data_IF_921684670295
#
_entry.id   IF_921684670295
#
_cell.length_a   1.000
_cell.length_b   1.000
_cell.length_c   1.000
_cell.angle_alpha   90.00
_cell.angle_beta   90.00
_cell.angle_gamma   90.00
#
_symmetry.space_group_name_H-M   'P 1'
#
loop_
_entity.id
_entity.type
_entity.pdbx_description
1 polymer ?
#
# COMPACT_ATOMS: atom_id res chain seq x y z
N UNK A 1 -34.81 -19.24 6.20
CA UNK A 1 -33.39 -19.23 5.95
C UNK A 1 -32.30 -18.62 5.85
N UNK A 2 -31.13 -18.24 6.72
CA UNK A 2 -30.05 -17.50 6.22
C UNK A 2 -29.52 -17.48 5.20
N UNK A 3 -28.87 -16.47 4.72
CA UNK A 3 -28.56 -16.34 3.18
C UNK A 3 -26.43 -16.68 3.47
N UNK A 4 -26.37 -18.10 2.80
CA UNK A 4 -24.97 -18.82 3.11
C UNK A 4 -24.42 -18.19 2.39
N UNK A 5 -23.00 -17.97 3.22
CA UNK A 5 -22.13 -16.92 2.92
C UNK A 5 -21.33 -17.30 1.21
N UNK A 6 -21.25 -16.04 0.54
CA UNK A 6 -20.81 -16.24 -0.71
C UNK A 6 -19.07 -16.20 -0.74
N UNK A 7 -18.67 -17.70 -1.06
CA UNK A 7 -17.34 -17.12 -1.37
C UNK A 7 -16.86 -16.28 -2.52
N UNK A 8 -15.71 -16.29 -2.10
CA UNK A 8 -15.06 -15.02 -3.20
C UNK A 8 -15.52 -15.08 -4.69
N UNK A 9 -15.71 -14.75 -5.45
CA UNK A 9 -16.00 -15.08 -6.97
C UNK A 9 -14.66 -14.88 -7.64
N UNK A 10 -13.70 -16.46 -7.95
CA UNK A 10 -12.98 -16.20 -8.56
C UNK A 10 -13.51 -15.72 -9.97
N UNK A 11 -12.68 -14.78 -10.83
CA UNK A 11 -12.98 -14.91 -12.35
C UNK A 11 -12.62 -16.35 -13.40
N UNK A 12 -13.78 -16.54 -14.28
CA UNK A 12 -14.21 -17.91 -15.04
C UNK A 12 -13.22 -17.54 -15.99
N UNK A 13 -12.64 -16.67 -16.34
CA UNK A 13 -11.43 -16.18 -17.26
C UNK A 13 -10.55 -15.94 -16.91
N UNK A 14 -9.40 -16.76 -16.59
CA UNK A 14 -7.80 -16.23 -16.31
C UNK A 14 -7.00 -15.97 -16.80
N UNK A 15 -6.43 -14.56 -16.65
CA UNK A 15 -5.43 -13.96 -17.79
C UNK A 15 -4.75 -14.60 -18.44
N UNK A 16 -4.65 -14.74 -19.55
CA UNK A 16 -3.34 -15.02 -20.86
C UNK A 16 -1.84 -13.91 -20.70
N UNK A 17 -2.44 -12.77 -20.91
CA UNK A 17 -1.35 -11.66 -20.22
C UNK A 17 -2.31 -10.76 -19.64
N UNK A 18 -0.78 -9.88 -19.18
CA UNK A 18 -2.33 -8.78 -18.42
C UNK A 18 -2.66 -7.88 -19.28
N UNK A 19 -4.57 -8.17 -18.89
CA UNK A 19 -5.37 -7.26 -19.66
C UNK A 19 -5.84 -8.14 -20.87
N UNK A 20 -5.57 -8.91 -21.24
CA UNK A 20 -6.06 -10.02 -22.39
C UNK A 20 -6.24 -11.82 -21.20
N UNK A 21 -7.70 -12.06 -21.67
CA UNK A 21 -8.46 -12.98 -20.84
C UNK A 21 -7.83 -14.28 -21.86
N UNK A 22 -7.83 -15.34 -21.47
CA UNK A 22 -7.51 -16.91 -22.09
C UNK A 22 -8.41 -17.18 -22.78
N UNK A 23 -9.85 -17.05 -22.75
CA UNK A 23 -10.94 -16.97 -23.38
C UNK A 23 -11.66 -15.95 -24.16
N UNK A 24 -11.95 -15.91 -25.47
CA UNK A 24 -12.82 -15.30 -26.20
C UNK A 24 -14.22 -15.04 -25.34
N UNK A 25 -14.92 -13.79 -25.62
CA UNK A 25 -16.39 -13.61 -25.46
C UNK A 25 -17.75 -14.66 -25.61
N UNK A 26 -17.49 -15.49 -26.98
CA UNK A 26 -18.03 -16.24 -27.12
C UNK A 26 -18.16 -17.77 -26.12
N UNK A 27 -16.97 -18.21 -26.19
CA UNK A 27 -16.41 -19.34 -25.03
C UNK A 27 -16.89 -19.05 -23.64
N UNK A 28 -16.92 -17.41 -23.56
CA UNK A 28 -17.33 -17.16 -21.77
C UNK A 28 -18.63 -17.21 -21.67
N UNK A 29 -19.62 -16.61 -22.48
CA UNK A 29 -20.99 -16.55 -23.03
C UNK A 29 -21.67 -17.87 -22.39
N UNK A 30 -20.79 -19.04 -23.03
CA UNK A 30 -21.46 -20.50 -22.46
C UNK A 30 -20.72 -20.93 -21.33
N UNK A 31 -19.99 -20.52 -20.59
CA UNK A 31 -19.37 -20.94 -19.75
C UNK A 31 -20.05 -20.25 -18.45
N UNK A 32 -20.13 -18.86 -18.53
CA UNK A 32 -21.09 -18.31 -17.97
C UNK A 32 -22.66 -18.73 -17.61
N UNK A 33 -22.74 -19.55 -18.67
CA UNK A 33 -24.30 -19.43 -18.53
C UNK A 33 -25.13 -18.58 -18.42
N UNK A 34 -24.80 -17.56 -19.91
CA UNK A 34 -25.46 -16.37 -20.28
C UNK A 34 -26.45 -16.79 -20.74
N UNK A 35 -26.01 -17.37 -21.85
CA UNK A 35 -27.37 -18.12 -22.89
C UNK A 35 -28.25 -18.75 -22.45
N UNK A 36 -28.18 -19.53 -21.16
CA UNK A 36 -29.35 -19.93 -20.24
C UNK A 36 -29.98 -19.07 -19.73
N UNK A 37 -29.89 -17.85 -19.06
CA UNK A 37 -30.00 -16.75 -18.47
C UNK A 37 -31.28 -16.15 -19.40
N UNK A 38 -30.58 -15.72 -20.74
CA UNK A 38 -31.47 -15.10 -21.71
C UNK A 38 -32.06 -16.01 -22.60
N UNK A 39 -32.29 -17.08 -22.22
CA UNK A 39 -33.20 -17.96 -22.91
C UNK A 39 -34.30 -18.11 -21.80
N UNK A 40 -34.16 -18.40 -20.53
CA UNK A 40 -35.21 -18.58 -19.28
C UNK A 40 -35.73 -16.98 -18.95
N UNK A 41 -35.20 -15.73 -19.92
CA UNK A 41 -35.40 -14.53 -19.60
C UNK A 41 -36.17 -13.76 -20.94
N UNK A 42 -36.86 -15.11 -21.54
CA UNK A 42 -37.57 -14.47 -22.78
C UNK A 42 -36.52 -13.54 -23.73
N UNK A 43 -34.99 -14.09 -24.04
CA UNK A 43 -34.18 -13.69 -24.82
C UNK A 43 -33.48 -12.11 -24.49
N UNK A 44 -33.88 -11.65 -23.23
CA UNK A 44 -33.37 -10.56 -22.74
C UNK A 44 -32.54 -10.75 -21.52
N UNK A 45 -31.39 -9.71 -21.24
CA UNK A 45 -30.91 -9.98 -19.82
C UNK A 45 -31.49 -9.32 -18.49
N UNK A 46 -31.73 -9.52 -17.32
CA UNK A 46 -32.04 -9.02 -16.42
C UNK A 46 -31.62 -7.85 -16.07
N UNK A 47 -32.53 -6.69 -16.20
CA UNK A 47 -31.93 -5.38 -15.86
C UNK A 47 -32.35 -5.17 -14.64
N UNK A 48 -31.37 -3.73 -13.54
CA UNK A 48 -31.72 -3.67 -12.46
C UNK A 48 -32.01 -2.03 -12.72
N UNK A 49 -33.09 -1.97 -13.01
CA UNK A 49 -33.32 -0.48 -13.08
C UNK A 49 -33.05 -0.04 -11.59
N UNK A 50 -32.42 1.38 -11.94
CA UNK A 50 -32.04 2.68 -10.98
C UNK A 50 -33.53 2.74 -9.92
N UNK A 51 -33.69 1.76 -8.51
CA UNK A 51 -34.25 2.70 -7.17
C UNK A 51 -34.06 4.19 -7.13
N UNK A 52 -35.36 4.38 -7.28
CA UNK A 52 -35.91 6.32 -7.46
C UNK A 52 -34.99 6.70 -6.22
N UNK A 53 -34.19 7.48 -5.97
CA UNK A 53 -33.89 8.33 -5.25
C UNK A 53 -34.65 9.09 -4.30
N UNK A 54 -35.13 9.37 -3.28
CA UNK A 54 -35.48 9.86 -2.44
C UNK A 54 -34.95 10.62 -2.03
N UNK A 55 -36.67 11.74 -1.84
CA UNK A 55 -36.30 13.61 -2.06
C UNK A 55 -35.55 13.60 -1.01
N UNK A 56 -33.74 14.20 -0.97
CA UNK A 56 -33.10 14.95 -0.65
C UNK A 56 -33.70 15.99 -0.16
N UNK A 57 -33.39 16.72 1.29
CA UNK A 57 -33.83 18.13 1.91
C UNK A 57 -33.04 19.09 1.39
N UNK A 58 -33.62 20.53 1.21
CA UNK A 58 -32.67 21.42 0.42
C UNK A 58 -31.79 22.12 1.37
N UNK A 59 -30.18 21.71 0.34
CA UNK A 59 -28.90 22.54 1.69
C UNK A 59 -29.75 23.73 1.17
N UNK A 60 -28.94 24.97 2.23
CA UNK A 60 -29.15 25.82 2.73
C UNK A 60 -27.64 26.70 1.40
N UNK A 61 -27.30 27.85 1.02
CA UNK A 61 -26.94 28.18 0.30
C UNK A 61 -25.52 28.58 1.07
N UNK A 62 -24.34 28.61 0.89
CA UNK A 62 -23.09 29.05 1.87
C UNK A 62 -23.18 30.78 1.48
N UNK A 63 -22.95 31.12 2.67
CA UNK A 63 -22.86 33.05 2.71
C UNK A 63 -21.96 33.55 2.10
N UNK A 64 -20.32 32.78 1.60
CA UNK A 64 -19.75 33.52 0.93
C UNK A 64 -19.71 32.51 -0.23
N UNK A 65 -19.33 33.74 -1.14
CA UNK A 65 -19.21 33.53 -2.76
C UNK A 65 -17.56 34.08 -3.02
N UNK A 66 -16.66 33.09 -3.57
CA UNK A 66 -15.70 33.73 -4.15
C UNK A 66 -15.79 35.07 -5.61
N UNK A 67 -15.06 35.43 -5.85
CA UNK A 67 -15.05 36.46 -6.40
C UNK A 67 -14.63 36.19 -8.04
N UNK A 68 -13.95 35.17 -8.07
CA UNK A 68 -13.65 33.89 -9.34
C UNK A 68 -13.54 32.52 -9.14
N UNK A 69 -14.05 32.12 -10.30
CA UNK A 69 -14.68 31.10 -10.22
C UNK A 69 -13.49 29.99 -10.25
N UNK A 70 -13.05 28.83 -9.52
CA UNK A 70 -11.48 28.51 -9.01
C UNK A 70 -11.90 27.01 -10.10
N UNK A 71 -11.63 26.76 -11.24
CA UNK A 71 -11.84 25.02 -11.99
C UNK A 71 -11.32 24.20 -11.27
N UNK A 72 -12.53 23.18 -11.02
CA UNK A 72 -12.00 21.93 -10.49
C UNK A 72 -11.21 21.19 -11.04
N UNK A 73 -10.05 21.14 -10.42
CA UNK A 73 -9.12 19.99 -10.52
C UNK A 73 -9.63 18.32 -11.49
N UNK A 74 -8.91 18.35 -12.33
CA UNK A 74 -9.76 16.74 -13.22
C UNK A 74 -9.33 15.61 -12.42
N UNK A 75 -10.39 14.84 -12.54
CA UNK A 75 -10.38 13.58 -11.36
C UNK A 75 -9.07 12.78 -11.54
N UNK A 76 -8.12 12.57 -11.31
CA UNK A 76 -6.82 11.66 -11.21
C UNK A 76 -6.94 10.40 -10.62
N UNK A 77 -7.96 9.38 -11.42
CA UNK A 77 -7.75 7.90 -11.46
C UNK A 77 -6.50 7.39 -10.74
N UNK A 78 -5.31 7.67 -11.02
CA UNK A 78 -4.18 7.04 -10.26
C UNK A 78 -4.31 6.55 -8.68
N UNK A 79 -4.03 5.26 -8.42
CA UNK A 79 -3.41 5.28 -6.95
C UNK A 79 -2.25 4.82 -6.74
N UNK A 80 -1.53 5.21 -5.68
CA UNK A 80 -0.03 4.78 -5.53
C UNK A 80 -0.48 3.36 -5.32
N UNK A 81 0.64 2.50 -6.00
CA UNK A 81 0.63 1.07 -5.97
C UNK A 81 2.42 0.89 -5.19
N UNK A 82 2.34 -0.27 -4.05
CA UNK A 82 3.31 -0.63 -3.43
C UNK A 82 4.83 -1.10 -4.40
N UNK A 83 5.95 -0.71 -4.21
CA UNK A 83 6.76 -0.61 -4.69
C UNK A 83 7.47 -2.12 -5.04
N UNK A 84 8.03 -2.90 -6.73
CA UNK A 84 7.94 -4.23 -7.15
C UNK A 84 9.71 -4.69 -6.34
N UNK A 85 9.56 -5.47 -5.46
CA UNK A 85 10.81 -5.93 -4.87
C UNK A 85 11.68 -6.21 -6.16
N UNK A 86 13.25 -5.97 -6.26
CA UNK A 86 14.25 -6.30 -7.39
C UNK A 86 14.42 -7.95 -6.86
N UNK A 87 14.41 -8.79 -7.79
CA UNK A 87 15.06 -10.33 -7.50
C UNK A 87 15.88 -10.76 -6.94
N UNK A 88 17.05 -9.51 -6.96
CA UNK A 88 18.16 -9.52 -5.76
C UNK A 88 18.08 -9.44 -4.66
N UNK A 89 16.86 -8.90 -4.03
CA UNK A 89 16.45 -8.37 -2.10
C UNK A 89 15.55 -9.42 -2.36
N UNK A 90 15.97 -10.67 -1.65
CA UNK A 90 15.53 -11.80 -0.50
C UNK A 90 15.54 -11.36 0.40
N UNK A 91 14.67 -12.10 1.47
CA UNK A 91 15.42 -11.81 2.83
C UNK A 91 16.11 -12.91 3.11
N UNK A 92 17.04 -12.26 4.24
CA UNK A 92 18.52 -12.48 4.42
C UNK A 92 19.65 -12.33 3.59
N UNK A 93 19.31 -11.29 2.58
CA UNK A 93 20.42 -10.69 1.73
C UNK A 93 21.34 -9.61 2.25
N UNK A 94 22.27 -9.37 2.37
CA UNK A 94 23.27 -8.62 2.68
C UNK A 94 23.17 -7.32 1.88
N UNK A 95 22.66 -5.85 2.40
CA UNK A 95 22.73 -4.75 1.91
C UNK A 95 23.32 -3.54 1.63
N UNK A 96 24.43 -2.95 1.22
CA UNK A 96 24.83 -1.89 1.17
C UNK A 96 24.10 -0.52 1.31
N UNK A 97 23.95 0.45 2.14
CA UNK A 97 23.44 1.37 2.04
C UNK A 97 24.07 2.25 1.46
N UNK A 98 23.83 3.22 0.74
CA UNK A 98 24.74 4.37 0.12
C UNK A 98 24.47 5.73 0.51
N UNK A 99 23.40 6.20 1.38
CA UNK A 99 22.56 7.35 1.73
C UNK A 99 22.34 7.47 3.47
N UNK A 100 22.31 8.55 4.29
CA UNK A 100 22.11 8.64 5.82
C UNK A 100 23.03 7.98 6.07
N UNK A 101 22.80 7.97 7.84
CA UNK A 101 23.78 7.89 8.33
C UNK A 101 24.46 6.59 8.61
N UNK A 102 24.04 5.74 7.84
CA UNK A 102 24.84 4.28 7.79
C UNK A 102 25.00 3.76 6.78
N UNK A 103 25.58 5.00 5.75
CA UNK A 103 26.12 4.66 4.58
C UNK A 103 26.90 3.77 4.49
N UNK A 104 27.63 2.49 3.77
CA UNK A 104 29.03 2.20 3.43
C UNK A 104 28.64 0.49 4.72
N UNK A 105 27.54 1.17 5.47
CA UNK A 105 27.71 -0.22 6.30
C UNK A 105 26.50 -1.20 5.73
N UNK A 106 26.99 -2.93 6.03
CA UNK A 106 26.34 -4.18 5.52
C UNK A 106 25.48 -4.25 6.42
N UNK A 107 23.75 -4.17 6.21
CA UNK A 107 22.76 -4.56 6.76
C UNK A 107 22.24 -5.39 6.42
N UNK A 108 20.95 -6.12 6.92
CA UNK A 108 20.44 -7.63 6.48
C UNK A 108 19.07 -6.94 6.06
N UNK A 109 18.61 -7.71 4.99
CA UNK A 109 17.29 -7.07 5.02
C UNK A 109 16.25 -8.77 5.62
N UNK A 110 14.73 -7.57 5.89
CA UNK A 110 14.05 -8.83 6.63
C UNK A 110 13.00 -8.83 5.54
N UNK A 111 12.25 -7.47 5.50
CA UNK A 111 10.89 -7.81 4.63
C UNK A 111 10.61 -6.52 4.02
N UNK A 112 9.68 -6.55 3.26
CA UNK A 112 9.08 -5.11 2.62
C UNK A 112 7.88 -4.63 3.58
N UNK A 113 8.12 -3.21 3.56
CA UNK A 113 7.02 -2.57 4.26
C UNK A 113 5.48 -2.85 3.57
N UNK A 114 4.41 -2.75 3.94
CA UNK A 114 3.15 -1.92 3.29
C UNK A 114 3.19 -0.61 2.32
N UNK A 115 4.29 0.38 2.68
CA UNK A 115 4.64 1.51 2.42
C UNK A 115 5.26 1.71 0.84
N UNK A 116 5.90 0.26 0.85
CA UNK A 116 6.79 -0.58 -0.06
C UNK A 116 8.77 -0.35 0.27
N UNK A 117 8.94 0.37 1.88
CA UNK A 117 10.40 0.75 2.08
C UNK A 117 10.81 -0.81 2.50
N UNK A 118 11.86 -1.16 2.19
CA UNK A 118 12.28 -2.52 3.00
C UNK A 118 12.92 -1.87 4.26
N UNK A 119 12.38 -2.84 5.19
CA UNK A 119 12.93 -3.05 6.52
C UNK A 119 14.16 -4.05 6.60
N UNK A 120 14.73 -3.25 7.00
CA UNK A 120 16.54 -3.18 7.41
C UNK A 120 16.24 -3.19 8.91
N UNK A 121 17.36 -4.08 9.52
CA UNK A 121 17.48 -4.13 10.48
C UNK A 121 17.15 -2.57 11.80
N UNK A 122 16.51 -2.75 12.58
CA UNK A 122 15.80 -1.15 13.13
C UNK A 122 15.71 0.16 12.13
N UNK A 123 15.95 -0.18 11.01
CA UNK A 123 15.34 1.49 9.95
C UNK A 123 14.99 0.83 8.57
N UNK A 124 13.90 1.77 8.01
CA UNK A 124 13.78 1.64 6.61
C UNK A 124 14.26 2.56 5.89
N UNK A 125 14.51 1.83 4.98
CA UNK A 125 15.24 1.94 3.82
C UNK A 125 14.82 2.34 2.54
N UNK A 126 14.57 3.17 1.71
CA UNK A 126 14.45 3.30 0.24
C UNK A 126 15.49 2.13 -0.77
N UNK A 127 14.43 1.54 -1.26
CA UNK A 127 15.32 0.21 -2.71
C UNK A 127 16.11 1.17 -3.38
N UNK A 128 16.04 2.12 -3.72
CA UNK A 128 17.12 3.34 -4.35
C UNK A 128 18.11 3.47 -3.92
N UNK A 129 18.38 3.57 -2.85
CA UNK A 129 19.73 3.85 -1.74
C UNK A 129 20.64 1.85 -1.83
N UNK A 130 20.14 1.46 -1.89
CA UNK A 130 20.64 0.06 -1.31
C UNK A 130 21.27 -0.83 -2.70
N UNK A 131 22.49 -1.17 -2.62
CA UNK A 131 22.72 -2.18 -3.22
C UNK A 131 22.84 -3.64 -2.48
N UNK A 132 21.88 -4.60 -3.09
CA UNK A 132 22.09 -5.39 -3.15
C UNK A 132 23.62 -7.05 -3.47
N UNK A 133 23.97 -7.54 -2.09
CA UNK A 133 25.08 -8.48 -2.66
C UNK A 133 24.58 -9.45 -2.74
N UNK A 134 25.39 -10.58 -3.15
CA UNK A 134 25.66 -12.30 -3.55
C UNK A 134 25.18 -12.62 -1.88
N UNK A 135 25.94 -12.10 -1.21
CA UNK A 135 25.72 -12.71 0.02
C UNK A 135 24.28 -12.99 0.79
N UNK A 136 24.21 -14.15 1.34
CA UNK A 136 22.57 -14.26 2.04
C UNK A 136 23.14 -14.74 3.68
N UNK A 137 22.56 -14.35 4.55
CA UNK A 137 22.50 -14.58 5.50
C UNK A 137 20.81 -15.50 6.03
N UNK A 138 20.76 -16.76 6.45
CA UNK A 138 19.63 -17.41 6.56
C UNK A 138 19.41 -17.33 8.12
N UNK A 139 17.95 -16.53 7.45
CA UNK A 139 16.55 -16.18 8.43
C UNK A 139 15.91 -17.14 9.09
N UNK A 140 15.85 -18.14 8.88
CA UNK A 140 14.89 -18.83 9.00
C UNK A 140 14.86 -19.81 10.93
N UNK A 141 16.08 -19.45 11.60
CA UNK A 141 16.04 -19.55 12.67
C UNK A 141 15.78 -18.55 13.53
N UNK A 142 15.64 -17.11 12.91
CA UNK A 142 15.35 -16.08 13.99
C UNK A 142 13.50 -15.89 14.03
N UNK A 143 12.83 -17.19 14.33
CA UNK A 143 11.45 -16.77 14.65
C UNK A 143 11.49 -16.26 15.88
N UNK A 144 12.34 -15.72 16.73
CA UNK A 144 12.10 -14.80 18.09
C UNK A 144 11.81 -13.55 17.63
N UNK A 145 12.34 -12.59 16.02
CA UNK A 145 12.19 -11.33 15.67
C UNK A 145 10.41 -11.21 15.48
N UNK A 146 9.79 -10.73 16.18
CA UNK A 146 8.45 -10.11 15.79
C UNK A 146 8.47 -9.50 14.33
N UNK A 147 8.90 -9.85 13.31
CA UNK A 147 9.05 -8.99 12.18
C UNK A 147 7.77 -8.28 11.61
N UNK A 148 6.48 -9.07 12.21
CA UNK A 148 5.21 -8.47 11.59
C UNK A 148 4.42 -7.35 12.89
N UNK A 149 5.32 -7.12 13.77
CA UNK A 149 4.95 -5.92 14.62
C UNK A 149 5.18 -4.80 13.89
N UNK A 150 6.85 -4.72 13.44
CA UNK A 150 7.00 -4.00 12.64
C UNK A 150 6.43 -2.99 11.55
N UNK A 151 5.48 -2.33 11.98
CA UNK A 151 4.78 -1.26 10.85
C UNK A 151 4.73 -0.51 10.86
N UNK A 152 4.50 0.04 9.52
CA UNK A 152 4.98 1.88 8.92
C UNK A 152 4.50 2.60 10.14
N UNK A 153 3.42 2.21 11.04
CA UNK A 153 2.91 3.03 12.19
C UNK A 153 4.31 3.02 13.35
N UNK A 154 5.19 2.15 13.53
CA UNK A 154 5.89 2.18 14.64
C UNK A 154 6.92 3.07 14.37
N UNK A 155 7.53 3.27 12.64
CA UNK A 155 8.25 4.35 12.50
C UNK A 155 8.16 6.00 12.11
N UNK A 156 6.91 5.99 12.63
CA UNK A 156 5.47 7.08 12.47
C UNK A 156 7.08 8.30 13.17
N UNK A 157 7.14 9.10 12.28
CA UNK A 157 7.50 10.71 13.09
C UNK A 157 6.46 11.24 14.24
N UNK A 158 6.74 11.52 15.59
CA UNK A 158 5.29 12.25 16.13
C UNK A 158 5.91 13.84 15.46
N UNK A 159 4.73 14.42 14.81
CA UNK A 159 4.74 15.68 14.16
C UNK A 159 4.40 16.64 15.34
N UNK A 160 5.48 17.42 15.78
CA UNK A 160 4.59 18.24 16.56
C UNK A 160 4.10 19.44 16.11
N UNK A 161 2.52 19.46 17.00
CA UNK A 161 1.64 20.54 16.64
C UNK A 161 2.31 21.58 16.95
N UNK A 162 2.73 22.38 15.93
CA UNK A 162 2.53 24.01 15.86
C UNK A 162 2.33 24.73 17.07
N UNK A 163 2.91 24.86 18.33
CA UNK A 163 1.98 26.06 18.92
C UNK A 163 3.36 27.17 19.20
N UNK A 164 3.16 28.16 18.45
CA UNK A 164 3.54 29.69 18.35
C UNK A 164 5.11 29.57 17.93
N UNK A 165 5.60 30.79 18.04
CA UNK A 165 7.02 31.14 17.40
C UNK A 165 8.37 30.74 18.51
N UNK A 166 8.61 30.81 19.68
CA UNK A 166 9.28 30.22 20.57
C UNK A 166 10.00 28.90 20.88
N UNK A 167 9.13 27.58 19.84
CA UNK A 167 9.53 26.46 20.18
C UNK A 167 10.42 25.75 19.13
N UNK A 168 10.46 26.81 17.90
CA UNK A 168 11.08 26.47 16.77
C UNK A 168 12.31 25.88 16.90
N UNK A 169 13.26 25.92 17.71
CA UNK A 169 14.55 25.51 17.76
C UNK A 169 15.02 23.88 18.92
N UNK A 170 13.96 23.56 19.73
CA UNK A 170 14.40 22.31 20.41
C UNK A 170 13.98 21.31 19.45
N UNK A 171 13.26 21.40 18.92
CA UNK A 171 12.91 19.84 17.78
C UNK A 171 13.66 19.31 17.16
N UNK A 172 15.31 20.16 16.88
CA UNK A 172 16.02 19.47 15.82
C UNK A 172 17.72 18.46 17.09
N UNK A 173 17.31 19.01 18.72
CA UNK A 173 18.24 18.60 19.55
C UNK A 173 17.68 16.75 19.67
N UNK A 174 16.32 16.97 20.42
CA UNK A 174 16.08 15.37 20.54
C UNK A 174 16.51 14.43 19.88
N UNK A 175 16.02 14.62 18.31
CA UNK A 175 16.29 13.27 17.59
C UNK A 175 17.95 12.73 17.32
N UNK A 176 18.82 14.20 17.87
CA UNK A 176 20.20 13.61 17.84
C UNK A 176 20.52 12.55 19.84
N UNK A 177 19.51 12.97 20.41
CA UNK A 177 19.76 11.73 21.84
C UNK A 177 19.44 11.00 21.82
N UNK A 178 18.40 10.58 21.01
CA UNK A 178 17.90 9.27 20.84
C UNK A 178 18.35 8.55 19.99
N UNK A 179 19.35 8.71 18.81
CA UNK A 179 20.48 8.07 17.82
C UNK A 179 21.66 7.42 18.89
N UNK A 180 22.10 8.70 19.66
CA UNK A 180 23.18 8.49 20.26
C UNK A 180 23.19 7.36 21.05
N UNK A 181 21.96 7.52 21.98
CA UNK A 181 21.16 6.78 23.57
C UNK A 181 21.76 5.26 23.13
N UNK A 182 21.31 4.68 21.54
CA UNK A 182 20.39 3.56 21.34
C UNK A 182 21.93 2.86 20.92
N UNK A 183 22.84 3.24 20.33
CA UNK A 183 23.50 3.01 19.54
C UNK A 183 24.62 3.11 20.97
N UNK A 184 24.44 3.40 21.82
CA UNK A 184 25.25 2.95 22.71
C UNK A 184 24.97 1.97 23.72
N UNK A 185 23.77 1.53 23.53
CA UNK A 185 23.08 0.26 24.66
C UNK A 185 23.01 -0.74 23.42
N UNK A 186 23.60 -1.03 22.06
CA UNK A 186 23.70 -2.35 21.40
C UNK A 186 25.01 -2.34 20.96
N UNK A 187 26.07 -1.43 21.56
CA UNK A 187 27.70 -1.55 21.48
C UNK A 187 28.06 -2.18 22.97
N UNK A 188 27.42 -2.75 24.25
CA UNK A 188 27.56 -3.36 25.37
C UNK A 188 26.79 -4.96 24.71
#
# INVERSE_FOLDING_TARGET
MAAKARNPRKTRNPNLVRGVGKFSRSKMYHKRGLWALKAKNGGVFPRHDAKPAAETQPEKPPKFYPADDVKKPLVNKRKPRPTKLRASITPGTVLIVLAGRFKGKRVVFLKQLSSGLLLVTNERVNQSYVIATSTKVDISGLNGLNVDEFDDKYFAKEVAKKKGEGEFFEAEKEVRIIVLHLHMLLSK
#
